data_IF_657878652574
#
_entry.id   IF_657878652574
#
_cell.length_a   1.000
_cell.length_b   1.000
_cell.length_c   1.000
_cell.angle_alpha   90.00
_cell.angle_beta   90.00
_cell.angle_gamma   90.00
#
_symmetry.space_group_name_H-M   'P 1'
#
loop_
_entity.id
_entity.type
_entity.pdbx_description
1 polymer ?
#
# COMPACT_ATOMS: atom_id res chain seq x y z
N UNK A 1 22.03 -14.61 -7.93
CA UNK A 1 21.21 -13.22 -7.41
C UNK A 1 21.12 -11.83 -7.92
N UNK A 2 21.15 -11.97 -8.78
CA UNK A 2 21.55 -10.62 -10.05
C UNK A 2 20.13 -9.99 -11.21
N UNK A 3 19.42 -10.98 -11.15
CA UNK A 3 18.00 -10.65 -12.29
C UNK A 3 17.19 -10.39 -11.33
N UNK A 4 16.84 -10.59 -9.87
CA UNK A 4 15.47 -10.29 -9.01
C UNK A 4 15.63 -8.59 -9.03
N UNK A 5 17.00 -8.23 -9.10
CA UNK A 5 16.93 -6.27 -8.62
C UNK A 5 17.17 -6.08 -9.67
N UNK A 6 16.51 -6.17 -11.07
CA UNK A 6 16.50 -4.90 -12.06
C UNK A 6 15.15 -5.57 -12.55
N UNK A 7 14.54 -6.72 -12.26
CA UNK A 7 12.70 -6.48 -12.10
C UNK A 7 12.11 -5.77 -11.22
N UNK A 8 12.55 -5.70 -9.90
CA UNK A 8 11.98 -4.68 -8.94
C UNK A 8 12.33 -3.35 -9.22
N UNK A 9 13.41 -2.88 -9.86
CA UNK A 9 13.93 -1.35 -10.54
C UNK A 9 13.09 -0.97 -11.39
N UNK A 10 12.65 -2.04 -12.17
CA UNK A 10 11.71 -1.82 -13.31
C UNK A 10 10.45 -1.40 -13.44
N UNK A 11 9.71 -2.25 -12.50
CA UNK A 11 8.80 -2.03 -11.70
C UNK A 11 8.33 -0.40 -10.57
N UNK A 12 9.50 -0.40 -9.96
CA UNK A 12 9.70 0.78 -8.99
C UNK A 12 9.87 2.30 -10.27
N UNK A 13 10.75 2.17 -11.40
CA UNK A 13 10.63 3.28 -11.94
C UNK A 13 8.85 3.57 -12.84
N UNK A 14 8.50 2.54 -12.92
CA UNK A 14 7.33 2.35 -13.91
C UNK A 14 5.84 3.01 -12.71
N UNK A 15 6.27 2.70 -11.68
CA UNK A 15 5.63 3.11 -10.62
C UNK A 15 4.83 4.61 -9.95
N UNK A 16 6.21 5.28 -10.50
CA UNK A 16 6.33 6.77 -10.11
C UNK A 16 6.18 7.90 -11.37
N UNK A 17 5.67 7.07 -12.23
CA UNK A 17 4.89 8.10 -13.57
C UNK A 17 3.91 7.95 -13.40
N UNK A 18 3.16 6.50 -12.89
CA UNK A 18 1.51 6.59 -13.15
C UNK A 18 0.78 7.19 -11.85
N UNK A 19 1.59 7.52 -10.86
CA UNK A 19 0.91 7.77 -9.55
C UNK A 19 0.40 9.27 -9.31
N UNK A 20 1.53 9.87 -10.38
CA UNK A 20 1.24 11.10 -10.63
C UNK A 20 -0.35 12.17 -11.16
N UNK A 21 -0.77 11.00 -11.39
CA UNK A 21 -2.37 11.25 -12.44
C UNK A 21 -3.14 12.02 -11.33
N UNK A 22 -3.83 13.40 -11.81
CA UNK A 22 -4.77 14.44 -11.16
C UNK A 22 -6.23 13.88 -11.42
N UNK A 23 -6.68 13.24 -10.73
CA UNK A 23 -8.03 13.16 -10.68
C UNK A 23 -8.98 14.49 -11.39
N UNK A 24 -9.62 14.19 -12.58
CA UNK A 24 -10.34 15.48 -12.58
C UNK A 24 -11.62 15.04 -12.10
N UNK A 25 -11.93 16.17 -10.81
CA UNK A 25 -13.41 15.68 -10.05
C UNK A 25 -14.94 15.84 -11.16
N UNK A 26 -14.54 16.51 -12.37
CA UNK A 26 -15.87 16.85 -12.57
C UNK A 26 -16.11 16.68 -13.97
N UNK A 27 -16.25 15.07 -14.37
CA UNK A 27 -17.40 14.73 -15.51
C UNK A 27 -18.50 14.11 -14.92
N UNK A 28 -19.87 14.13 -15.33
CA UNK A 28 -21.01 13.15 -15.42
C UNK A 28 -20.67 12.28 -15.96
N UNK A 29 -19.92 11.24 -15.51
CA UNK A 29 -19.33 10.05 -16.45
C UNK A 29 -20.69 9.36 -16.68
N UNK A 30 -21.22 8.54 -18.19
CA UNK A 30 -21.94 7.92 -18.68
C UNK A 30 -21.62 6.16 -18.08
N UNK A 31 -22.65 5.27 -18.03
CA UNK A 31 -22.58 3.82 -17.71
C UNK A 31 -21.54 3.18 -18.30
N UNK A 32 -21.15 3.60 -19.41
CA UNK A 32 -20.01 3.10 -20.09
C UNK A 32 -19.04 3.29 -20.15
N UNK A 33 -18.96 5.00 -19.47
CA UNK A 33 -17.62 5.57 -19.35
C UNK A 33 -16.91 4.88 -18.25
N UNK A 34 -17.57 4.50 -17.00
CA UNK A 34 -17.98 4.40 -15.51
C UNK A 34 -17.02 3.19 -15.76
N UNK A 35 -17.24 2.32 -16.72
CA UNK A 35 -16.51 0.49 -17.03
C UNK A 35 -15.39 0.47 -17.85
N UNK A 36 -14.95 1.44 -18.57
CA UNK A 36 -13.60 1.57 -19.10
C UNK A 36 -12.16 1.38 -18.27
N UNK A 37 -11.57 0.69 -18.29
CA UNK A 37 -10.04 0.86 -18.11
C UNK A 37 -9.21 2.27 -17.85
N UNK A 38 -9.53 3.04 -17.09
CA UNK A 38 -9.22 4.29 -17.18
C UNK A 38 -9.24 5.29 -16.01
N UNK A 39 -8.59 6.22 -15.46
CA UNK A 39 -8.76 6.98 -14.18
C UNK A 39 -10.18 7.04 -13.88
N UNK A 40 -11.30 7.26 -14.74
CA UNK A 40 -12.87 7.54 -14.35
C UNK A 40 -13.32 6.19 -14.09
N UNK A 41 -13.02 5.24 -14.46
CA UNK A 41 -13.32 3.61 -13.81
C UNK A 41 -13.97 4.00 -12.53
N UNK A 42 -15.43 3.07 -12.57
CA UNK A 42 -15.90 3.61 -10.97
C UNK A 42 -15.16 2.59 -9.83
N UNK A 43 -14.56 1.20 -9.89
CA UNK A 43 -13.92 0.36 -9.14
C UNK A 43 -12.47 1.13 -8.62
N UNK A 44 -11.80 1.29 -10.04
CA UNK A 44 -10.48 2.43 -9.79
C UNK A 44 -10.97 3.51 -8.70
N UNK A 45 -12.26 4.17 -8.92
CA UNK A 45 -12.28 5.56 -7.65
C UNK A 45 -12.41 5.05 -6.44
N UNK A 46 -13.43 3.83 -6.65
CA UNK A 46 -13.95 3.88 -5.15
C UNK A 46 -12.87 2.94 -4.49
N UNK A 47 -11.77 2.02 -5.03
CA UNK A 47 -10.60 1.51 -4.22
C UNK A 47 -9.43 2.31 -4.05
N UNK A 48 -9.69 3.13 -4.85
CA UNK A 48 -8.17 4.48 -4.65
C UNK A 48 -8.61 5.79 -3.14
N UNK A 49 -10.11 5.48 -3.30
CA UNK A 49 -10.26 6.41 -2.11
C UNK A 49 -10.54 5.72 -0.92
N UNK A 50 -10.86 4.24 -0.78
CA UNK A 50 -10.55 3.14 0.39
C UNK A 50 -9.31 3.11 0.76
N UNK A 51 -8.33 2.61 -0.32
CA UNK A 51 -7.12 3.38 -0.20
C UNK A 51 -6.65 3.91 0.92
N UNK A 52 -6.65 5.39 0.78
CA UNK A 52 -6.49 6.67 0.69
C UNK A 52 -6.64 6.68 2.27
N UNK A 53 -8.40 6.37 2.51
CA UNK A 53 -8.68 6.53 4.15
C UNK A 53 -8.00 5.37 4.92
N UNK A 54 -8.05 4.18 4.26
CA UNK A 54 -7.21 2.82 4.93
C UNK A 54 -5.83 3.10 5.17
N UNK A 55 -5.07 4.06 4.52
CA UNK A 55 -3.61 3.99 4.55
C UNK A 55 -3.25 5.24 5.91
N UNK A 56 -4.11 6.30 5.63
CA UNK A 56 -4.50 7.14 6.76
C UNK A 56 -4.35 6.84 7.96
N UNK A 57 -5.78 5.85 8.58
CA UNK A 57 -6.13 5.20 9.24
C UNK A 57 -4.58 4.29 9.82
N UNK A 58 -4.31 3.61 9.08
CA UNK A 58 -2.94 2.47 9.68
C UNK A 58 -2.19 3.05 10.03
N UNK A 59 -1.43 4.35 9.02
CA UNK A 59 -0.46 4.46 9.75
C UNK A 59 -0.59 5.78 11.04
N UNK A 60 -1.27 6.25 10.82
CA UNK A 60 -2.00 7.01 12.40
C UNK A 60 -1.37 5.40 13.17
N UNK A 61 -2.39 4.44 13.44
CA UNK A 61 -1.81 3.42 14.46
C UNK A 61 -0.73 2.71 14.55
N UNK A 62 0.06 3.22 12.94
CA UNK A 62 1.79 2.19 13.39
C UNK A 62 2.48 3.52 13.89
N UNK A 63 2.20 4.71 13.60
CA UNK A 63 3.14 6.22 13.94
C UNK A 63 2.84 5.83 15.80
N UNK A 64 1.61 5.74 16.11
CA UNK A 64 1.37 5.89 17.61
C UNK A 64 1.91 4.82 18.14
N UNK A 65 1.65 3.49 17.89
CA UNK A 65 2.28 2.60 18.30
C UNK A 65 3.96 2.51 18.66
N UNK A 66 4.41 3.24 17.48
CA UNK A 66 6.18 3.01 17.20
C UNK A 66 6.62 4.17 17.77
N UNK A 67 5.85 4.81 18.28
CA UNK A 67 6.07 6.29 19.30
C UNK A 67 6.07 5.45 20.49
N UNK A 68 4.84 5.46 21.15
CA UNK A 68 5.03 4.33 22.01
C UNK A 68 6.30 3.50 22.76
N UNK A 69 6.25 2.88 22.04
CA UNK A 69 7.60 1.66 21.82
C UNK A 69 8.67 2.51 22.14
N UNK A 70 9.13 3.51 21.17
CA UNK A 70 10.44 4.56 21.39
C UNK A 70 10.47 5.38 22.96
N UNK A 71 9.31 5.51 23.29
CA UNK A 71 9.20 6.38 24.49
C UNK A 71 9.23 5.32 25.88
N UNK A 72 8.84 4.26 25.66
CA UNK A 72 9.33 3.01 26.82
C UNK A 72 10.37 2.65 26.57
N UNK A 73 11.07 2.27 25.19
CA UNK A 73 12.43 2.15 25.40
C UNK A 73 13.47 3.07 25.89
N UNK A 74 13.12 4.21 25.82
CA UNK A 74 13.74 5.45 26.19
C UNK A 74 14.10 5.21 27.84
N UNK A 75 12.57 5.39 28.22
CA UNK A 75 12.37 5.42 29.82
C UNK A 75 13.54 3.99 30.43
N UNK A 76 13.55 2.94 29.47
CA UNK A 76 13.85 2.08 30.31
C UNK A 76 15.66 1.89 30.00
N UNK A 77 16.10 2.98 29.62
CA UNK A 77 17.84 2.96 28.75
C UNK A 77 17.84 1.51 27.35
N UNK A 78 16.67 1.03 27.44
CA UNK A 78 16.92 0.02 26.35
C UNK A 78 17.26 0.47 24.68
N UNK A 79 17.03 1.72 24.66
CA UNK A 79 17.59 2.67 23.48
C UNK A 79 18.78 2.69 22.36
N UNK A 80 18.98 1.97 21.67
CA UNK A 80 20.51 1.53 21.12
C UNK A 80 20.89 3.00 21.07
N UNK A 81 22.08 3.55 20.85
CA UNK A 81 22.96 4.81 21.11
C UNK A 81 22.09 5.39 19.84
N UNK A 82 22.18 6.27 19.10
CA UNK A 82 22.01 6.81 17.45
C UNK A 82 21.05 6.23 16.55
N UNK A 83 19.88 5.42 16.84
CA UNK A 83 18.84 5.13 16.19
C UNK A 83 17.73 6.05 15.71
N UNK A 84 17.67 6.40 14.40
CA UNK A 84 17.25 7.72 13.65
C UNK A 84 15.66 8.10 13.87
N UNK A 85 15.80 9.13 14.69
CA UNK A 85 14.56 9.61 14.54
C UNK A 85 13.82 10.00 13.38
N UNK A 86 14.93 9.94 12.33
CA UNK A 86 15.09 10.69 10.89
C UNK A 86 14.14 9.81 10.07
N UNK A 87 13.34 8.48 10.35
CA UNK A 87 12.65 7.70 9.65
C UNK A 87 11.27 8.08 9.93
N UNK A 88 10.90 8.17 11.56
CA UNK A 88 9.84 8.03 12.38
C UNK A 88 9.23 9.91 12.02
N UNK A 89 10.70 10.43 11.37
CA UNK A 89 10.16 12.06 11.16
C UNK A 89 9.50 12.29 9.94
N UNK A 90 10.39 11.35 8.93
CA UNK A 90 9.93 11.54 7.61
C UNK A 90 8.85 10.67 7.10
N UNK A 91 8.52 9.57 8.25
CA UNK A 91 6.90 9.02 8.21
C UNK A 91 6.00 9.82 8.29
N UNK A 92 5.95 11.10 9.72
CA UNK A 92 4.99 11.59 9.85
C UNK A 92 4.93 12.97 9.48
N UNK A 93 6.44 13.38 8.69
CA UNK A 93 5.84 14.32 7.48
C UNK A 93 5.08 13.89 6.32
N UNK A 94 5.29 12.79 5.95
CA UNK A 94 4.82 12.19 4.55
C UNK A 94 3.27 12.18 5.22
N UNK A 95 2.92 11.39 6.11
CA UNK A 95 1.72 11.79 6.98
C UNK A 95 0.90 12.72 6.98
N UNK A 96 1.33 13.68 7.37
CA UNK A 96 1.17 15.09 7.78
C UNK A 96 0.67 15.71 6.38
N UNK A 97 1.62 15.32 5.44
CA UNK A 97 1.22 16.07 4.05
C UNK A 97 0.15 15.37 3.30
N UNK A 98 0.00 13.83 3.40
CA UNK A 98 -1.29 13.34 2.71
C UNK A 98 -2.67 13.75 3.67
N UNK A 99 -2.82 14.57 4.97
CA UNK A 99 -3.78 15.07 5.95
C UNK A 99 -4.11 16.56 5.37
N UNK A 100 -2.82 17.34 5.48
CA UNK A 100 -3.12 18.67 5.06
C UNK A 100 -3.49 18.97 3.60
N UNK A 101 -3.61 17.87 2.89
CA UNK A 101 -3.66 18.10 1.14
C UNK A 101 -5.45 18.47 0.75
N UNK A 102 -5.22 19.64 0.29
CA UNK A 102 -6.92 20.30 -0.37
C UNK A 102 -7.03 19.20 -1.43
N UNK A 103 -6.10 18.50 -2.07
CA UNK A 103 -6.49 17.67 -2.96
C UNK A 103 -6.25 15.87 -2.45
N UNK A 104 -7.06 15.24 -3.30
CA UNK A 104 -6.79 13.74 -3.29
C UNK A 104 -5.23 13.71 -3.23
N UNK A 105 -4.56 13.22 -1.95
CA UNK A 105 -3.52 12.67 -1.80
C UNK A 105 -2.87 11.87 -2.51
N UNK A 106 -1.65 12.23 -3.33
CA UNK A 106 -1.09 11.37 -4.30
C UNK A 106 -0.95 9.80 -4.22
N UNK A 107 -1.53 8.99 -5.03
CA UNK A 107 -1.23 7.59 -4.50
C UNK A 107 -0.03 7.29 -4.36
N UNK A 108 0.99 7.99 -5.02
CA UNK A 108 2.35 7.68 -4.74
C UNK A 108 2.51 8.23 -3.25
N UNK A 109 2.34 9.19 -2.30
CA UNK A 109 2.24 9.33 -1.36
C UNK A 109 1.74 7.94 -0.15
N UNK A 110 0.72 7.81 -0.44
CA UNK A 110 0.25 6.69 0.38
C UNK A 110 0.84 5.49 0.22
N UNK A 111 1.42 4.94 -0.86
CA UNK A 111 2.35 3.57 -1.08
C UNK A 111 3.61 4.08 -0.41
N UNK A 112 3.93 5.10 -0.25
CA UNK A 112 5.34 5.16 0.47
C UNK A 112 5.19 5.26 1.79
N UNK A 113 4.23 5.41 2.56
CA UNK A 113 3.62 4.86 4.00
C UNK A 113 3.09 3.87 3.81
N UNK A 114 2.87 2.70 3.21
CA UNK A 114 2.98 1.58 2.96
C UNK A 114 3.85 0.66 2.77
N UNK A 115 4.70 1.22 2.35
CA UNK A 115 6.39 0.55 1.63
C UNK A 115 6.95 1.02 3.49
N UNK A 116 6.93 1.51 3.87
CA UNK A 116 7.69 1.89 5.22
C UNK A 116 7.03 0.80 6.31
N UNK A 117 5.81 0.64 6.12
CA UNK A 117 5.16 -0.39 7.08
C UNK A 117 5.74 -1.82 7.14
N UNK A 118 6.00 -2.05 5.49
CA UNK A 118 6.10 -3.36 5.11
C UNK A 118 7.55 -3.48 5.12
N UNK A 119 8.69 -2.85 5.19
CA UNK A 119 9.71 -2.61 5.61
C UNK A 119 10.12 -2.78 7.55
N UNK A 120 9.39 -2.19 7.89
CA UNK A 120 9.42 -2.35 9.42
C UNK A 120 8.89 -4.30 9.62
N UNK A 121 7.74 -4.51 8.97
CA UNK A 121 7.65 -5.82 8.93
C UNK A 121 8.59 -7.02 8.35
N UNK A 122 9.29 -6.52 7.32
CA UNK A 122 10.37 -7.15 7.02
C UNK A 122 11.85 -7.10 8.13
N UNK A 123 11.70 -5.93 8.73
CA UNK A 123 12.76 -5.63 9.49
C UNK A 123 12.48 -6.39 10.96
N UNK A 124 11.49 -6.69 11.36
CA UNK A 124 11.29 -7.42 12.48
C UNK A 124 11.15 -8.89 12.56
N UNK A 125 10.60 -9.69 11.66
CA UNK A 125 10.82 -10.72 10.61
C UNK A 125 12.54 -11.00 10.62
N UNK A 126 13.76 -10.13 10.62
CA UNK A 126 14.65 -10.66 10.26
C UNK A 126 15.54 -10.28 11.19
N UNK A 127 14.93 -9.65 12.62
CA UNK A 127 15.65 -9.15 13.47
C UNK A 127 15.20 -10.47 14.67
N UNK A 128 14.56 -11.26 14.65
CA UNK A 128 13.92 -12.34 15.20
C UNK A 128 15.46 -13.37 15.12
N UNK A 129 16.16 -13.70 14.55
CA UNK A 129 17.80 -14.22 14.28
C UNK A 129 18.80 -13.75 15.47
N UNK A 130 18.83 -12.31 16.06
CA UNK A 130 19.72 -11.52 16.99
C UNK A 130 18.91 -12.14 17.78
N UNK A 131 19.93 -12.08 18.89
CA UNK A 131 19.56 -12.78 20.25
C UNK A 131 19.46 -11.18 21.15
N UNK A 132 19.80 -10.08 21.16
CA UNK A 132 19.47 -9.00 21.61
C UNK A 132 18.12 -8.41 20.74
N UNK A 133 18.53 -8.10 20.00
CA UNK A 133 17.00 -7.88 19.07
C UNK A 133 15.71 -8.55 19.55
N UNK A 134 15.87 -9.80 19.28
CA UNK A 134 14.42 -10.83 19.82
C UNK A 134 14.00 -10.35 21.37
N UNK A 135 14.59 -10.10 22.30
CA UNK A 135 14.55 -9.98 23.53
C UNK A 135 14.00 -8.58 23.16
N UNK A 136 14.31 -7.38 22.71
CA UNK A 136 13.67 -6.21 22.54
C UNK A 136 12.22 -6.25 21.84
N UNK A 137 12.27 -7.00 20.93
CA UNK A 137 11.07 -7.57 20.06
C UNK A 137 9.88 -7.93 21.04
N UNK A 138 10.39 -9.02 21.80
CA UNK A 138 9.69 -9.49 22.57
C UNK A 138 9.07 -8.73 24.12
N UNK A 139 10.08 -8.34 24.64
CA UNK A 139 9.75 -7.07 25.83
C UNK A 139 8.79 -5.85 25.07
N UNK A 140 8.90 -5.72 24.10
CA UNK A 140 8.07 -4.27 23.37
C UNK A 140 7.21 -5.03 22.79
N UNK A 141 6.47 -6.23 22.84
CA UNK A 141 5.56 -6.70 21.69
C UNK A 141 5.49 -5.76 20.48
N UNK A 142 6.57 -5.61 19.79
CA UNK A 142 6.90 -5.12 18.54
C UNK A 142 6.27 -6.16 17.34
N UNK A 143 6.12 -7.29 17.34
CA UNK A 143 5.67 -8.36 16.78
C UNK A 143 3.86 -8.43 16.92
N UNK A 144 3.68 -8.15 17.97
CA UNK A 144 1.90 -8.11 18.43
C UNK A 144 1.60 -6.76 17.65
N UNK A 145 2.31 -5.68 17.59
CA UNK A 145 1.90 -4.66 17.25
C UNK A 145 1.96 -4.48 15.54
N UNK A 146 2.72 -5.18 15.14
CA UNK A 146 3.29 -5.32 13.73
C UNK A 146 1.91 -6.61 13.41
N UNK A 147 1.67 -7.62 13.45
CA UNK A 147 0.50 -8.08 13.25
C UNK A 147 -0.83 -7.56 13.13
N UNK A 148 -1.07 -7.08 14.66
CA UNK A 148 -2.27 -6.96 14.08
C UNK A 148 -2.82 -5.79 12.82
N UNK A 149 -1.48 -5.00 12.57
CA UNK A 149 -1.45 -4.14 11.34
C UNK A 149 -1.48 -5.21 9.97
N UNK A 150 -0.54 -5.90 9.68
CA UNK A 150 -0.82 -7.10 8.69
C UNK A 150 -2.39 -7.38 9.17
N UNK A 151 -2.94 -7.80 9.82
CA UNK A 151 -4.26 -8.28 10.01
C UNK A 151 -5.13 -6.83 9.77
N UNK A 152 -4.87 -5.86 9.90
CA UNK A 152 -5.60 -4.91 8.57
C UNK A 152 -5.41 -4.60 7.48
N UNK A 153 -4.20 -4.80 6.80
CA UNK A 153 -4.37 -5.12 5.75
C UNK A 153 -4.55 -6.03 4.82
N UNK A 154 -4.06 -7.49 5.71
CA UNK A 154 -4.76 -8.58 5.07
C UNK A 154 -6.23 -8.53 4.82
N UNK A 155 -7.44 -8.24 5.96
CA UNK A 155 -8.45 -7.39 5.97
C UNK A 155 -8.94 -6.64 4.53
N UNK A 156 -8.32 -5.73 4.50
CA UNK A 156 -8.53 -4.66 3.36
C UNK A 156 -7.73 -5.31 1.98
N UNK A 157 -7.10 -6.18 1.50
CA UNK A 157 -6.28 -6.36 0.34
C UNK A 157 -8.03 -7.90 0.13
N UNK A 158 -8.41 -8.54 1.02
CA UNK A 158 -9.54 -9.39 0.70
C UNK A 158 -10.58 -8.91 0.49
N UNK A 159 -11.09 -7.65 0.82
CA UNK A 159 -12.14 -6.72 0.53
C UNK A 159 -11.99 -6.07 -0.80
N UNK A 160 -10.90 -5.46 -1.16
CA UNK A 160 -10.48 -5.16 -2.85
C UNK A 160 -10.70 -6.58 -3.78
N UNK A 161 -10.14 -7.77 -3.33
CA UNK A 161 -10.26 -9.04 -4.03
C UNK A 161 -11.94 -8.91 -4.59
N UNK A 162 -12.63 -8.93 -3.52
CA UNK A 162 -14.31 -9.35 -2.95
C UNK A 162 -15.15 -8.09 -4.10
N UNK A 163 -14.69 -6.99 -3.95
CA UNK A 163 -14.60 -5.61 -4.92
C UNK A 163 -14.74 -5.92 -6.60
N UNK A 164 -13.32 -6.50 -6.86
CA UNK A 164 -13.23 -6.37 -8.10
C UNK A 164 -14.04 -8.14 -8.64
N UNK A 165 -14.00 -8.67 -7.70
CA UNK A 165 -15.18 -9.94 -8.46
C UNK A 165 -16.39 -9.42 -8.43
N UNK A 166 -16.75 -8.33 -7.47
CA UNK A 166 -18.22 -8.16 -7.66
C UNK A 166 -18.45 -7.45 -8.40
N UNK A 167 -17.46 -6.19 -9.32
CA UNK A 167 -17.29 -5.24 -10.65
C UNK A 167 -17.63 -6.64 -11.33
N UNK A 168 -16.53 -7.43 -11.91
CA UNK A 168 -16.48 -8.52 -12.92
C UNK A 168 -17.30 -8.94 -12.92
N UNK A 169 -18.46 -8.92 -12.38
CA UNK A 169 -19.95 -10.00 -12.44
C UNK A 169 -20.97 -8.67 -12.69
N UNK A 170 -20.85 -7.87 -12.99
CA UNK A 170 -21.46 -6.43 -13.49
C UNK A 170 -20.78 -5.90 -15.11
N UNK A 171 -19.88 -7.15 -15.65
CA UNK A 171 -19.68 -6.77 -16.88
C UNK A 171 -20.00 -7.20 -17.69
N UNK A 172 -20.46 -6.83 -19.29
CA UNK A 172 -21.00 -8.16 -20.02
C UNK A 172 -19.78 -8.63 -20.87
N UNK A 173 -20.12 -9.72 -21.87
CA UNK A 173 -18.94 -10.78 -22.15
C UNK A 173 -18.14 -9.41 -22.87
N UNK A 174 -18.18 -8.86 -23.75
CA UNK A 174 -17.32 -7.59 -24.43
C UNK A 174 -16.26 -7.21 -23.46
N UNK A 175 -16.88 -6.60 -22.54
CA UNK A 175 -15.97 -5.82 -21.55
C UNK A 175 -15.50 -6.68 -20.42
N UNK A 176 -16.13 -8.08 -20.09
CA UNK A 176 -14.67 -8.51 -19.64
C UNK A 176 -13.70 -9.57 -20.01
N UNK A 177 -13.81 -9.08 -21.53
CA UNK A 177 -12.81 -9.83 -22.85
C UNK A 177 -11.60 -8.60 -22.74
N UNK A 178 -12.41 -7.41 -22.82
CA UNK A 178 -11.64 -6.35 -22.93
C UNK A 178 -10.39 -6.13 -21.56
N UNK A 179 -10.91 -6.45 -20.31
CA UNK A 179 -10.70 -6.59 -18.77
C UNK A 179 -9.85 -7.99 -18.16
N UNK A 180 -9.67 -8.58 -18.89
CA UNK A 180 -8.90 -9.84 -18.31
C UNK A 180 -7.91 -9.89 -17.96
N UNK A 181 -6.90 -8.70 -18.10
CA UNK A 181 -5.79 -8.21 -17.49
C UNK A 181 -6.48 -7.82 -15.43
N UNK A 182 -7.63 -7.74 -15.53
CA UNK A 182 -7.84 -6.96 -14.17
C UNK A 182 -8.35 -8.26 -13.17
N UNK A 183 -8.86 -9.04 -13.98
CA UNK A 183 -9.41 -10.27 -13.26
C UNK A 183 -8.26 -11.23 -13.83
N UNK A 184 -7.06 -11.50 -14.01
CA UNK A 184 -6.30 -12.32 -13.74
C UNK A 184 -5.06 -11.83 -12.93
N UNK A 185 -4.72 -10.19 -12.50
CA UNK A 185 -4.21 -9.62 -11.47
C UNK A 185 -5.04 -10.34 -10.78
N UNK A 186 -6.41 -10.00 -10.24
CA UNK A 186 -7.06 -10.66 -9.17
C UNK A 186 -6.62 -11.91 -8.53
N UNK A 187 -6.96 -12.89 -9.49
CA UNK A 187 -6.65 -14.58 -9.50
C UNK A 187 -5.21 -14.56 -8.88
N UNK A 188 -4.16 -13.84 -9.33
CA UNK A 188 -2.54 -14.22 -8.75
C UNK A 188 -2.57 -13.39 -7.15
N UNK A 189 -3.27 -12.38 -6.87
CA UNK A 189 -3.66 -11.63 -6.00
C UNK A 189 -3.81 -12.18 -4.84
N UNK A 190 -5.20 -12.39 -5.10
CA UNK A 190 -5.65 -13.73 -4.02
C UNK A 190 -4.96 -14.57 -3.49
N UNK A 191 -4.10 -15.00 -4.46
CA UNK A 191 -3.32 -16.75 -3.84
C UNK A 191 -2.14 -16.20 -3.30
N UNK A 192 -2.15 -15.22 -3.26
CA UNK A 192 -0.70 -14.22 -2.38
C UNK A 192 -0.47 -14.04 -1.12
N UNK A 193 -0.23 -14.63 -0.26
CA UNK A 193 -0.30 -15.02 1.43
C UNK A 193 0.89 -13.85 2.08
N UNK A 194 1.70 -13.69 1.44
CA UNK A 194 3.30 -13.02 1.97
C UNK A 194 2.48 -11.43 1.97
N UNK A 195 2.60 -10.93 3.37
CA UNK A 195 2.12 -9.57 2.99
C UNK A 195 2.88 -8.63 2.51
N UNK A 196 4.69 -8.71 2.98
CA UNK A 196 5.56 -8.40 1.78
C UNK A 196 5.11 -8.14 0.26
N UNK A 197 5.26 -9.59 -0.52
CA UNK A 197 4.53 -9.70 -1.71
C UNK A 197 3.42 -8.88 -2.33
N UNK A 198 2.34 -9.04 -1.04
CA UNK A 198 0.95 -8.81 -1.72
C UNK A 198 0.58 -6.87 -1.73
N UNK A 199 1.49 -6.38 -0.71
CA UNK A 199 1.39 -5.05 -0.89
C UNK A 199 1.80 -4.58 -2.67
N UNK A 200 3.23 -4.38 -3.36
CA UNK A 200 3.43 -4.31 -4.33
C UNK A 200 2.39 -4.58 -5.52
N UNK A 201 1.85 -5.80 -5.14
CA UNK A 201 1.13 -6.26 -6.11
C UNK A 201 -0.22 -5.66 -6.11
N UNK A 202 -0.45 -5.26 -5.11
CA UNK A 202 -1.35 -4.19 -4.65
C UNK A 202 -1.70 -3.11 -5.72
N UNK A 203 -0.17 -2.34 -5.52
CA UNK A 203 -0.12 -1.29 -5.94
C UNK A 203 -0.44 -0.99 -7.69
N UNK A 204 0.65 -2.56 -8.37
CA UNK A 204 0.14 -2.69 -9.43
C UNK A 204 -1.79 -3.26 -10.18
N UNK A 205 -2.35 -3.33 -9.47
CA UNK A 205 -3.93 -2.96 -9.55
C UNK A 205 -4.29 -1.75 -10.01
N UNK A 206 -3.77 0.03 -9.61
CA UNK A 206 -3.53 0.61 -10.28
C UNK A 206 -3.17 1.39 -11.29
N UNK A 207 -2.13 0.52 -11.73
CA UNK A 207 -1.63 0.25 -13.35
C UNK A 207 -2.58 0.05 -14.15
N UNK A 208 -3.39 -0.67 -14.22
CA UNK A 208 -4.20 -1.63 -14.84
C UNK A 208 -5.27 -0.31 -15.41
N UNK A 209 -5.70 0.75 -14.99
CA UNK A 209 -6.65 2.02 -15.05
C UNK A 209 -5.46 3.32 -15.20
N UNK A 210 -4.57 2.81 -15.59
CA UNK A 210 -3.06 3.99 -16.16
C UNK A 210 -2.92 3.28 -17.78
N UNK A 211 -3.62 3.49 -18.22
CA UNK A 211 -2.26 2.69 -19.97
C UNK A 211 -2.20 3.84 -20.05
N UNK A 212 -0.65 2.90 -20.43
CA UNK A 212 0.38 3.90 -20.83
C UNK A 212 0.09 5.23 -21.85
N UNK A 213 0.02 6.00 -21.46
CA UNK A 213 0.34 7.54 -22.69
C UNK A 213 0.62 6.84 -23.30
N UNK A 214 0.27 7.27 -24.69
CA UNK A 214 1.14 7.05 -25.83
C UNK A 214 2.75 8.14 -25.77
N UNK A 215 3.66 8.08 -24.99
CA UNK A 215 4.86 8.77 -25.29
C UNK A 215 4.52 9.30 -26.74
N UNK A 216 3.60 10.47 -27.10
CA UNK A 216 4.00 11.45 -28.45
C UNK A 216 5.20 12.39 -28.17
#
# INVERSE_FOLDING_TARGET
MRNCFIIYLGLILIVQSCLTYVIRENADSTSEEDKQLNGNNKLYKEILKEFIDFSIKTSEVFYESTMKIQEEMKENNDLPDGLPNRRHQKFYEILTDIKSSESTPAVLNVYKLTKEIVAADQEVDKFRGDTSSAQLIEKYKIREVMDKIRDRYTTFYENVSKAVEAYWDELNESQKEEQELLFDWNKVFKKEKKFQLKAPKFIYFFHIFMPFGDED
#
